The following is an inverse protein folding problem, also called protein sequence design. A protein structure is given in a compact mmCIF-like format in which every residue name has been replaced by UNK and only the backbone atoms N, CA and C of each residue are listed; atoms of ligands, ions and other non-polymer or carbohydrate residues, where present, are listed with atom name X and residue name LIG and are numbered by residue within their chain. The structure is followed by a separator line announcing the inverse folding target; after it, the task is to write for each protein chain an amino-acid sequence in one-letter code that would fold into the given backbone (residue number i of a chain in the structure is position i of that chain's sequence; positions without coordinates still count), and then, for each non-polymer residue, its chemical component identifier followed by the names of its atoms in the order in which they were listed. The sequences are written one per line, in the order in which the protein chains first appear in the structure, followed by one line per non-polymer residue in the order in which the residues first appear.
data_IF_852697781532
#
_entry.id   IF_852697781532
#
_cell.length_a   1.000
_cell.length_b   1.000
_cell.length_c   1.000
_cell.angle_alpha   90.00
_cell.angle_beta   90.00
_cell.angle_gamma   90.00
#
_symmetry.space_group_name_H-M   'P 1'
#
loop_
_entity.id
_entity.type
_entity.pdbx_description
1 polymer ?
#
# COMPACT_ATOMS: atom_id res chain seq x y z
N UNK A 1 5.03 -16.93 3.72
CA UNK A 1 4.35 -16.26 4.32
C UNK A 1 2.69 -16.46 4.17
N UNK A 2 2.17 -16.68 5.54
CA UNK A 2 0.32 -16.81 5.10
C UNK A 2 0.09 -16.19 5.90
N UNK A 3 0.46 -15.04 6.74
CA UNK A 3 0.09 -13.94 7.51
C UNK A 3 0.74 -12.47 6.74
N UNK A 4 0.38 -11.82 6.13
CA UNK A 4 0.83 -10.02 6.32
C UNK A 4 -0.02 -9.28 5.70
N UNK A 5 0.59 -8.29 5.60
CA UNK A 5 -0.68 -7.18 4.93
C UNK A 5 0.36 -6.43 3.84
N UNK A 6 -0.13 -6.67 2.44
CA UNK A 6 0.30 -5.52 1.44
C UNK A 6 -0.41 -4.10 1.55
N UNK A 7 0.63 -2.89 1.27
CA UNK A 7 0.34 -1.94 1.55
C UNK A 7 0.56 -1.20 0.02
N UNK A 8 -0.91 -1.05 -0.66
CA UNK A 8 -0.87 -0.81 -2.01
C UNK A 8 -0.50 1.12 -2.53
N UNK A 9 0.56 1.57 -2.81
CA UNK A 9 1.41 2.61 -3.02
C UNK A 9 1.16 3.19 -4.26
N UNK A 10 -0.05 3.53 -4.98
CA UNK A 10 0.15 4.41 -6.15
C UNK A 10 -0.74 5.94 -6.28
N UNK A 11 -1.95 5.96 -7.31
CA UNK A 11 -2.36 7.27 -7.37
C UNK A 11 -3.24 7.66 -5.86
N UNK A 12 -3.73 6.22 -5.43
CA UNK A 12 -4.10 6.16 -4.44
C UNK A 12 -3.63 5.10 -3.28
N UNK A 13 -4.02 5.40 -2.03
CA UNK A 13 -3.54 4.45 -0.80
C UNK A 13 -4.57 2.95 -0.51
N UNK A 14 -4.11 1.95 -0.04
CA UNK A 14 -5.04 0.84 0.44
C UNK A 14 -4.08 0.45 0.74
N UNK A 15 -4.95 -1.06 1.29
CA UNK A 15 -4.09 -2.86 1.65
C UNK A 15 -4.88 -3.50 1.44
N UNK A 16 -3.86 -4.99 0.98
CA UNK A 16 -5.28 -6.13 1.38
C UNK A 16 -4.38 -6.72 2.33
N UNK A 17 -5.48 -7.33 3.36
CA UNK A 17 -4.53 -8.53 4.91
C UNK A 17 -5.15 -9.73 3.83
N UNK A 18 -3.61 -10.45 4.48
CA UNK A 18 -3.87 -11.64 4.51
C UNK A 18 -3.44 -11.89 5.87
N UNK A 19 -4.45 -13.22 6.50
CA UNK A 19 -4.49 -14.24 7.53
C UNK A 19 -4.60 -15.05 7.44
N UNK A 20 -3.91 -15.97 7.63
CA UNK A 20 -3.62 -17.33 8.07
C UNK A 20 -4.07 -18.06 6.31
N UNK A 21 -3.51 -17.77 5.27
CA UNK A 21 -3.81 -17.55 4.27
C UNK A 21 -4.83 -17.04 3.38
N UNK A 22 -5.64 -16.36 3.97
CA UNK A 22 -6.80 -16.08 4.00
C UNK A 22 -6.95 -14.68 3.19
N UNK A 23 -7.46 -14.41 2.16
CA UNK A 23 -7.64 -12.25 2.06
C UNK A 23 -8.50 -12.12 2.96
N UNK A 24 -8.34 -11.38 3.78
CA UNK A 24 -9.40 -10.56 4.70
C UNK A 24 -10.25 -9.51 3.95
N UNK A 25 -11.53 -9.95 3.46
CA UNK A 25 -12.60 -8.59 2.65
C UNK A 25 -13.14 -8.41 3.92
N UNK A 26 -13.10 -7.93 4.97
CA UNK A 26 -14.45 -7.26 5.70
C UNK A 26 -15.74 -7.92 5.63
N UNK A 27 -16.61 -7.11 6.40
CA UNK A 27 -17.98 -7.28 6.20
C UNK A 27 -18.64 -6.64 5.02
N UNK A 28 -18.39 -5.95 4.47
CA UNK A 28 -18.84 -4.88 3.38
C UNK A 28 -17.52 -5.05 2.01
N UNK A 29 -16.83 -5.82 2.51
CA UNK A 29 -15.76 -5.98 1.28
C UNK A 29 -14.98 -4.77 0.76
N UNK A 30 -14.27 -3.97 2.01
CA UNK A 30 -13.94 -2.71 2.43
C UNK A 30 -12.87 -2.94 3.35
N UNK A 31 -12.54 -3.88 3.97
CA UNK A 31 -11.15 -4.01 4.77
C UNK A 31 -9.75 -3.64 3.73
N UNK A 32 -9.23 -3.26 3.94
CA UNK A 32 -7.49 -2.24 3.76
C UNK A 32 -7.97 -0.89 2.87
N UNK A 33 -9.14 -0.03 3.61
CA UNK A 33 -9.38 1.07 3.57
C UNK A 33 -8.24 2.12 3.70
N UNK A 34 -7.16 1.79 4.14
CA UNK A 34 -6.17 2.37 4.46
C UNK A 34 -5.93 4.15 4.23
N UNK A 35 -6.08 4.43 3.16
CA UNK A 35 -6.32 6.07 2.48
C UNK A 35 -7.25 6.89 3.53
N UNK A 36 -8.56 6.56 4.33
CA UNK A 36 -9.13 7.05 5.16
C UNK A 36 -8.66 6.89 6.82
N UNK A 37 -7.83 6.10 7.16
CA UNK A 37 -6.84 6.13 8.10
C UNK A 37 -6.62 7.18 9.26
N UNK A 38 -7.28 7.92 9.74
CA UNK A 38 -6.59 8.66 10.67
C UNK A 38 -5.30 8.59 11.39
N UNK A 39 -4.36 9.69 10.96
CA UNK A 39 -3.25 9.31 11.18
C UNK A 39 -2.10 10.71 11.66
N UNK A 40 -1.62 10.80 12.30
CA UNK A 40 -0.72 12.08 12.68
C UNK A 40 0.12 12.75 11.54
N UNK A 41 0.03 14.36 11.66
CA UNK A 41 0.64 14.84 10.63
C UNK A 41 -0.20 15.63 9.51
N UNK A 42 -1.40 15.13 9.73
CA UNK A 42 -1.96 15.45 8.81
C UNK A 42 -2.91 16.71 8.71
N UNK A 43 -3.85 17.35 8.46
CA UNK A 43 -4.72 18.84 8.54
C UNK A 43 -5.75 18.48 9.09
N UNK A 44 -6.39 17.08 9.58
CA UNK A 44 -7.55 17.36 9.87
C UNK A 44 -8.03 15.42 10.20
N UNK A 45 -9.24 15.25 9.72
CA UNK A 45 -9.97 13.81 10.31
C UNK A 45 -10.46 13.46 8.55
N UNK A 46 -10.35 12.33 8.04
CA UNK A 46 -11.00 12.12 7.02
C UNK A 46 -12.35 11.98 7.27
N UNK A 47 -13.33 12.20 6.56
CA UNK A 47 -14.87 12.19 5.79
C UNK A 47 -15.20 11.07 5.71
N UNK A 48 -16.48 10.52 5.28
CA UNK A 48 -17.24 9.01 5.00
C UNK A 48 -16.92 9.06 3.24
N UNK A 49 -16.86 10.01 2.45
CA UNK A 49 -17.05 10.48 1.02
C UNK A 49 -15.73 11.12 0.49
N UNK A 50 -14.80 12.04 1.63
CA UNK A 50 -13.36 12.24 1.45
C UNK A 50 -12.37 11.95 2.09
N UNK A 51 -10.93 11.24 1.58
CA UNK A 51 -9.93 10.72 2.47
C UNK A 51 -8.72 11.62 2.68
N UNK A 52 -9.03 13.12 2.31
CA UNK A 52 -8.58 14.36 2.86
C UNK A 52 -8.61 13.91 4.70
N UNK A 53 -6.97 14.51 5.01
CA UNK A 53 -7.03 14.44 6.73
C UNK A 53 -6.57 12.60 6.93
N UNK A 54 -7.36 11.85 6.19
CA UNK A 54 -6.64 10.40 6.53
C UNK A 54 -5.13 10.45 5.97
N UNK A 55 -4.58 9.22 5.72
CA UNK A 55 -3.54 8.34 5.82
C UNK A 55 -2.97 8.73 3.98
N UNK A 56 -4.21 8.89 3.33
CA UNK A 56 -4.20 9.10 1.85
C UNK A 56 -3.31 10.20 1.63
N UNK A 57 -3.38 11.79 2.59
CA UNK A 57 -3.26 13.11 2.58
C UNK A 57 -1.34 13.23 2.78
N UNK A 58 -1.20 11.99 2.91
CA UNK A 58 0.61 11.51 3.60
C UNK A 58 1.32 11.05 2.31
N UNK A 59 0.47 9.83 1.82
CA UNK A 59 1.65 9.15 0.62
C UNK A 59 0.69 8.96 -0.41
N UNK A 60 -0.60 9.22 -0.88
CA UNK A 60 -0.84 9.31 -2.51
C UNK A 60 0.00 10.12 -3.15
N UNK A 61 -0.22 10.15 -4.58
CA UNK A 61 0.43 10.84 -5.46
C UNK A 61 0.45 11.66 -5.44
N UNK A 62 -0.29 13.09 -5.23
CA UNK A 62 -0.48 13.95 -5.40
C UNK A 62 0.34 15.12 -4.08
N UNK A 63 0.14 14.46 -2.81
CA UNK A 63 1.00 14.73 -1.68
C UNK A 63 2.44 14.84 -1.96
N UNK A 64 2.72 13.00 -2.07
CA UNK A 64 4.19 13.03 -2.50
C UNK A 64 5.09 14.03 -3.65
N UNK A 65 4.08 14.36 -4.88
CA UNK A 65 5.06 15.10 -5.46
C UNK A 65 5.03 16.35 -5.41
N UNK A 66 3.79 17.02 -4.26
CA UNK A 66 4.55 18.24 -3.27
C UNK A 66 5.61 18.25 -2.88
N UNK A 67 5.26 16.82 -1.97
CA UNK A 67 6.72 16.36 -0.96
C UNK A 67 8.16 16.62 -2.11
N UNK A 68 8.12 15.81 -3.20
CA UNK A 68 9.08 16.01 -3.95
C UNK A 68 9.64 17.02 -4.31
N UNK A 69 8.75 18.12 -4.58
CA UNK A 69 8.97 19.80 -5.07
C UNK A 69 10.14 20.69 -4.21
N UNK A 70 9.44 19.79 -2.74
CA UNK A 70 10.10 20.83 -1.59
C UNK A 70 11.58 20.25 -1.33
N UNK A 71 12.05 19.31 -1.96
CA UNK A 71 12.97 18.90 -1.86
C UNK A 71 13.89 18.68 -3.39
N UNK A 72 13.46 19.54 -4.00
CA UNK A 72 13.76 19.88 -5.47
C UNK A 72 14.30 18.90 -6.45
N UNK A 73 13.47 18.06 -6.02
CA UNK A 73 13.12 16.72 -7.10
C UNK A 73 12.09 17.04 -8.21
N UNK A 74 12.44 17.09 -9.19
CA UNK A 74 12.28 16.92 -10.58
C UNK A 74 10.87 15.83 -11.10
N UNK A 75 9.94 15.80 -11.41
CA UNK A 75 8.47 14.81 -11.55
C UNK A 75 8.74 15.14 -12.66
N UNK A 76 9.38 14.02 -13.83
CA UNK A 76 8.50 14.04 -15.11
C UNK A 76 7.59 12.71 -14.81
N UNK A 77 6.28 13.30 -15.00
CA UNK A 77 5.04 12.03 -15.33
C UNK A 77 5.39 11.51 -16.81
N UNK A 78 5.29 9.95 -16.88
CA UNK A 78 5.42 9.45 -18.29
C UNK A 78 4.23 8.27 -18.29
N UNK A 79 3.51 8.69 -19.36
CA UNK A 79 2.01 8.25 -19.78
C UNK A 79 1.31 8.51 -18.36
N UNK A 80 0.39 6.97 -18.16
CA UNK A 80 -0.46 6.62 -16.73
C UNK A 80 -0.02 6.46 -15.45
N UNK A 81 1.40 6.32 -15.38
CA UNK A 81 2.30 5.90 -14.07
C UNK A 81 1.80 7.33 -13.46
N UNK A 82 1.83 7.21 -11.47
CA UNK A 82 1.46 7.91 -10.50
C UNK A 82 2.71 9.09 -11.09
N UNK A 83 2.71 9.87 -10.58
CA UNK A 83 3.86 11.20 -10.75
C UNK A 83 4.81 10.98 -9.73
N UNK A 84 4.39 10.46 -8.37
CA UNK A 84 4.94 9.79 -6.85
C UNK A 84 6.32 8.78 -7.31
N UNK A 85 5.61 8.02 -8.33
CA UNK A 85 6.54 6.74 -8.94
C UNK A 85 8.02 7.13 -9.53
N UNK A 86 7.39 8.27 -10.17
CA UNK A 86 8.41 9.02 -11.14
C UNK A 86 9.71 9.94 -10.17
N UNK A 87 8.90 10.55 -9.42
CA UNK A 87 9.94 11.16 -8.20
C UNK A 87 10.74 10.17 -7.31
N UNK A 88 9.89 9.35 -7.00
CA UNK A 88 11.12 7.95 -5.85
C UNK A 88 11.89 7.54 -7.03
N UNK A 89 11.91 7.70 -8.30
CA UNK A 89 13.16 6.60 -9.04
C UNK A 89 13.94 8.01 -9.17
N UNK A 90 13.84 9.24 -8.93
CA UNK A 90 14.78 10.61 -9.44
C UNK A 90 15.10 10.42 -8.68
N UNK A 91 14.72 10.44 -7.20
CA UNK A 91 15.60 10.88 -6.08
C UNK A 91 16.39 9.06 -5.79
N UNK A 92 16.11 8.46 -6.13
CA UNK A 92 17.20 7.05 -5.75
C UNK A 92 18.32 7.07 -6.90
N UNK A 93 17.67 7.84 -8.15
CA UNK A 93 19.01 8.39 -9.17
C UNK A 93 19.99 9.64 -8.47
N UNK A 94 19.53 10.46 -7.09
CA UNK A 94 20.20 11.08 -6.94
C UNK A 94 20.00 12.82 -6.94
N UNK A 95 18.64 12.79 -7.71
CA UNK A 95 18.14 14.19 -7.98
C UNK A 95 18.01 14.70 -6.71
N UNK A 96 18.33 16.42 -6.64
CA UNK A 96 17.60 17.17 -5.25
C UNK A 96 18.30 16.38 -4.31
N UNK A 97 17.41 16.74 -3.07
CA UNK A 97 17.51 15.94 -1.51
C UNK A 97 16.90 15.06 -1.11
N UNK A 98 17.78 14.17 -2.20
CA UNK A 98 17.26 12.59 -2.24
C UNK A 98 16.97 12.08 -0.84
N UNK A 99 18.01 12.15 0.10
CA UNK A 99 17.91 11.75 1.30
C UNK A 99 17.11 12.45 2.15
N UNK A 100 16.83 13.82 2.09
CA UNK A 100 15.72 14.34 2.93
C UNK A 100 14.30 14.13 2.36
N UNK A 101 14.19 13.35 0.88
CA UNK A 101 12.65 13.49 0.54
C UNK A 101 12.81 11.71 0.92
N UNK A 102 13.62 10.68 0.91
CA UNK A 102 13.53 9.22 1.00
C UNK A 102 12.58 9.05 2.14
N UNK A 103 13.70 9.88 3.58
CA UNK A 103 13.18 10.20 4.49
C UNK A 103 11.97 10.26 5.38
N UNK A 104 11.50 11.25 4.84
CA UNK A 104 10.54 12.09 4.87
C UNK A 104 8.99 10.86 4.45
N UNK A 105 9.58 10.49 3.46
CA UNK A 105 8.45 9.54 2.64
C UNK A 105 8.54 7.87 3.50
N UNK A 106 9.64 7.76 3.89
CA UNK A 106 9.27 6.32 4.62
C UNK A 106 8.89 7.03 6.10
N UNK A 107 9.42 7.77 6.63
CA UNK A 107 8.43 8.48 8.07
C UNK A 107 6.79 8.37 7.77
N UNK A 108 6.47 8.42 6.70
CA UNK A 108 5.21 8.63 6.64
C UNK A 108 4.45 7.29 5.92
N UNK A 109 4.83 6.57 5.51
CA UNK A 109 4.35 5.01 5.08
C UNK A 109 4.70 4.40 6.43
N UNK A 110 5.46 4.67 7.30
CA UNK A 110 5.80 3.60 8.51
C UNK A 110 4.50 3.92 9.41
N UNK A 111 4.13 5.34 9.26
CA UNK A 111 2.52 5.66 10.35
C UNK A 111 1.33 4.37 9.94
N UNK A 112 1.56 4.24 8.31
CA UNK A 112 0.46 3.94 7.97
C UNK A 112 0.55 1.85 8.95
N UNK A 113 1.86 1.67 8.45
CA UNK A 113 2.63 0.55 8.61
C UNK A 113 2.18 0.05 10.69
N UNK A 114 2.84 0.76 10.94
CA UNK A 114 2.55 1.01 12.52
C UNK A 114 1.40 0.31 13.03
N UNK A 115 0.53 1.59 12.43
CA UNK A 115 -1.23 1.57 12.62
C UNK A 115 -1.21 0.02 12.34
N UNK A 116 -1.08 -0.64 11.03
CA UNK A 116 -1.55 -2.31 10.97
C UNK A 116 -1.47 -2.76 11.89
N UNK A 117 0.11 -2.64 11.73
CA UNK A 117 1.20 -3.97 13.00
C UNK A 117 0.54 -3.97 13.78
N UNK A 118 0.42 -2.86 15.27
CA UNK A 118 -0.32 -2.45 16.05
C UNK A 118 -1.88 -3.74 16.63
N UNK A 119 -2.62 -3.70 15.36
CA UNK A 119 -3.76 -4.02 15.27
C UNK A 119 -3.83 -5.66 14.81
N UNK A 120 -2.93 -6.22 13.75
CA UNK A 120 -3.18 -7.36 12.91
C UNK A 120 -1.76 -8.23 13.39
N UNK A 121 -0.91 -7.51 13.59
CA UNK A 121 0.88 -8.29 14.32
C UNK A 121 0.88 -9.06 13.08
N UNK A 122 1.10 -8.50 12.13
CA UNK A 122 1.57 -9.51 10.25
C UNK A 122 2.77 -10.11 10.68
N UNK A 123 3.70 -9.14 11.16
CA UNK A 123 5.09 -9.87 10.79
C UNK A 123 5.88 -9.60 9.62
N UNK A 124 5.55 -9.08 8.22
CA UNK A 124 5.54 -8.87 6.97
C UNK A 124 4.89 -7.56 6.67
N UNK A 125 5.09 -6.57 6.32
CA UNK A 125 4.37 -5.81 5.43
C UNK A 125 5.04 -5.53 4.17
N UNK A 126 4.46 -5.98 3.09
CA UNK A 126 4.97 -5.68 1.41
C UNK A 126 4.26 -3.88 0.80
N UNK A 127 5.34 -3.01 0.70
CA UNK A 127 5.27 -2.26 -0.36
C UNK A 127 5.02 -2.64 -1.37
N UNK A 128 3.77 -2.15 -2.06
CA UNK A 128 3.22 -2.42 -3.50
C UNK A 128 2.40 -1.20 -4.44
N UNK A 129 2.35 -1.19 -5.15
CA UNK A 129 1.81 -0.43 -6.44
C UNK A 129 3.23 0.17 -6.66
N UNK A 130 3.08 1.06 -7.79
CA UNK A 130 4.07 1.88 -8.58
C UNK A 130 5.15 2.52 -7.67
N UNK A 131 4.67 3.32 -6.57
CA UNK A 131 5.51 4.02 -5.67
C UNK A 131 6.22 2.95 -4.80
N UNK A 132 5.69 1.74 -4.05
CA UNK A 132 6.55 0.84 -3.70
C UNK A 132 7.30 -0.15 -4.62
N UNK A 133 7.21 -0.57 -6.02
CA UNK A 133 7.91 -0.88 -7.01
C UNK A 133 8.93 0.57 -7.22
N UNK A 134 8.51 1.72 -7.13
CA UNK A 134 9.76 2.29 -7.91
C UNK A 134 11.00 2.42 -6.90
N UNK A 135 10.48 1.88 -5.39
CA UNK A 135 11.12 2.68 -3.91
C UNK A 135 12.17 1.08 -4.15
N UNK A 136 11.59 0.11 -4.27
CA UNK A 136 12.32 -1.04 -3.84
C UNK A 136 13.03 -1.67 -2.74
N UNK A 137 14.07 -2.40 -2.54
CA UNK A 137 14.44 -2.78 -1.59
C UNK A 137 14.86 -1.51 -0.46
N UNK A 138 15.44 -0.59 -0.99
CA UNK A 138 15.87 0.71 -0.83
C UNK A 138 14.83 1.78 0.44
N UNK A 139 14.07 1.95 -0.60
CA UNK A 139 12.23 2.66 0.35
C UNK A 139 12.18 1.15 1.75
N UNK A 140 11.91 -0.01 1.62
CA UNK A 140 11.05 -0.75 2.00
C UNK A 140 12.18 -0.78 3.79
N UNK A 141 13.67 -1.04 3.36
CA UNK A 141 14.73 -1.31 4.55
C UNK A 141 14.33 0.37 5.34
N UNK A 142 14.61 1.50 4.35
CA UNK A 142 14.08 2.49 5.92
C UNK A 142 12.67 2.97 6.18
N UNK A 143 11.40 2.36 5.30
CA UNK A 143 10.33 2.10 6.29
C UNK A 143 10.67 1.15 7.33
N UNK A 144 10.95 -0.14 7.45
CA UNK A 144 11.30 -1.07 8.18
C UNK A 144 12.53 -0.78 9.59
N UNK A 145 13.16 0.37 9.52
CA UNK A 145 13.98 1.12 10.07
C UNK A 145 13.35 1.96 11.31
N UNK A 146 12.15 2.64 10.17
CA UNK A 146 11.29 3.34 10.91
C UNK A 146 10.37 3.06 11.52
N UNK A 147 9.60 1.91 11.42
CA UNK A 147 8.14 0.78 11.88
C UNK A 147 9.22 0.42 12.74
N UNK A 148 10.23 -0.35 13.35
CA UNK A 148 10.50 -0.86 14.40
C UNK A 148 11.03 0.51 15.47
N UNK A 149 11.25 1.73 15.58
CA UNK A 149 11.11 2.68 16.25
C UNK A 149 10.20 3.03 16.73
N UNK A 150 8.80 2.97 16.19
CA UNK A 150 7.54 3.17 16.60
C UNK A 150 6.46 2.53 17.30
N UNK A 151 6.97 0.92 16.96
CA UNK A 151 6.33 -0.62 17.15
C UNK A 151 7.51 -1.56 18.36
N UNK A 152 7.17 -1.87 19.38
CA UNK A 152 7.39 -3.15 20.01
C UNK A 152 7.51 -4.21 19.01
N UNK A 153 6.48 -4.58 17.78
CA UNK A 153 6.76 -5.34 17.52
C UNK A 153 7.32 -5.81 16.37
N UNK A 154 7.97 -7.25 16.12
CA UNK A 154 8.86 -7.76 15.11
C UNK A 154 8.05 -7.70 13.51
N UNK A 155 8.21 -6.35 12.78
CA UNK A 155 7.64 -6.42 11.34
C UNK A 155 8.59 -6.07 10.40
N UNK A 156 8.73 -7.19 9.70
CA UNK A 156 9.81 -6.68 8.77
C UNK A 156 9.17 -6.35 7.42
N UNK A 157 9.50 -5.29 6.77
CA UNK A 157 8.96 -4.72 5.21
C UNK A 157 9.84 -4.65 4.07
N UNK A 158 9.09 -5.54 3.21
CA UNK A 158 9.90 -5.89 1.72
C UNK A 158 8.93 -5.07 0.72
N UNK A 159 9.66 -5.13 -0.64
CA UNK A 159 9.15 -4.74 -1.82
C UNK A 159 8.12 -5.38 -2.25
N UNK A 160 7.01 -5.24 -3.11
CA UNK A 160 6.47 -6.36 -3.81
C UNK A 160 7.05 -6.07 -5.17
N UNK A 161 7.02 -7.74 -5.95
CA UNK A 161 7.60 -7.89 -7.08
C UNK A 161 6.72 -7.40 -8.21
N UNK A 162 5.46 -7.39 -8.30
CA UNK A 162 4.52 -7.17 -9.69
C UNK A 162 3.98 -5.68 -9.81
N UNK A 163 4.47 -4.55 -8.96
CA UNK A 163 4.15 -3.41 -9.03
C UNK A 163 2.93 -3.08 -9.98
N UNK A 164 2.13 -1.96 -10.79
CA UNK A 164 1.08 -1.67 -11.39
C UNK A 164 0.35 -3.17 -11.80
N UNK A 165 0.84 -4.08 -12.42
CA UNK A 165 0.63 -5.15 -13.07
C UNK A 165 -0.73 -5.98 -12.00
N UNK A 166 -0.40 -5.84 -10.39
CA UNK A 166 -0.42 -6.75 -9.25
C UNK A 166 -1.98 -6.69 -9.48
N UNK A 167 -2.87 -5.47 -9.77
CA UNK A 167 -4.50 -5.81 -9.63
C UNK A 167 -4.90 -6.06 -10.92
N UNK A 168 -4.57 -6.23 -11.76
CA UNK A 168 -5.08 -6.90 -13.17
C UNK A 168 -4.66 -8.27 -13.25
N UNK A 169 -3.70 -8.81 -12.54
CA UNK A 169 -3.42 -10.37 -12.39
C UNK A 169 -4.38 -10.70 -11.42
N UNK A 170 -4.39 -10.61 -10.23
CA UNK A 170 -5.58 -10.67 -9.24
C UNK A 170 -6.36 -10.51 -9.67
N UNK A 171 -6.97 -10.18 -10.57
CA UNK A 171 -8.76 -9.74 -11.09
C UNK A 171 -8.57 -10.70 -11.78
N UNK A 172 -7.76 -11.37 -12.84
CA UNK A 172 -8.05 -12.36 -13.91
C UNK A 172 -7.80 -13.61 -12.96
N UNK A 173 -7.08 -13.66 -12.24
CA UNK A 173 -6.94 -15.06 -11.06
C UNK A 173 -8.51 -15.08 -10.52
N UNK A 174 -9.09 -13.92 -10.01
CA UNK A 174 -10.07 -14.30 -9.10
C UNK A 174 -11.25 -14.06 -10.02
N UNK A 175 -11.56 -14.26 -11.38
CA UNK A 175 -12.56 -14.31 -12.40
C UNK A 175 -12.24 -15.61 -12.66
N UNK A 176 -10.84 -16.37 -13.19
CA UNK A 176 -10.82 -17.11 -13.61
C UNK A 176 -11.69 -18.35 -12.33
N UNK A 177 -10.67 -18.41 -11.27
CA UNK A 177 -11.30 -19.17 -9.81
C UNK A 177 -12.91 -19.23 -9.70
N UNK A 178 -13.92 -18.07 -9.93
CA UNK A 178 -15.25 -17.90 -9.96
C UNK A 178 -15.65 -18.45 -10.67
N UNK A 179 -15.10 -18.73 -12.37
CA UNK A 179 -15.74 -19.62 -13.49
C UNK A 179 -15.16 -20.74 -12.98
N UNK A 180 -14.11 -21.45 -12.62
CA UNK A 180 -14.30 -22.90 -12.24
C UNK A 180 -15.21 -23.02 -11.04
N UNK A 181 -15.36 -22.52 -10.35
CA UNK A 181 -16.77 -22.98 -8.61
C UNK A 181 -17.19 -22.96 -9.42
N UNK A 182 -18.41 -22.09 -10.66
CA UNK A 182 -19.14 -22.05 -11.15
C UNK A 182 -19.56 -23.26 -12.09
N UNK A 183 -18.28 -23.43 -12.74
CA UNK A 183 -18.74 -24.80 -13.49
C UNK A 183 -18.40 -26.50 -12.89
N UNK A 184 -17.44 -26.25 -11.93
CA UNK A 184 -17.43 -27.84 -11.13
C UNK A 184 -17.82 -27.85 -9.67
N UNK A 185 -18.89 -26.72 -9.37
CA UNK A 185 -19.58 -26.97 -8.24
C UNK A 185 -20.92 -28.03 -7.98
N UNK A 186 -20.58 -29.00 -7.10
CA UNK A 186 -21.26 -30.70 -7.48
C UNK A 186 -23.08 -29.04 -7.36
N UNK A 187 -23.85 -29.55 -8.25
CA UNK A 187 -24.89 -29.16 -7.98
C UNK A 187 -25.77 -29.60 -6.90
N UNK A 188 -26.27 -28.56 -6.04
CA UNK A 188 -26.96 -28.99 -4.73
C UNK A 188 -27.89 -29.25 -5.82
N UNK A 189 -28.71 -31.09 -5.59
CA UNK A 189 -30.01 -31.19 -5.80
C UNK A 189 -31.31 -30.66 -4.59
N UNK A 190 -32.29 -30.40 -5.58
CA UNK A 190 -32.97 -30.00 -5.16
C UNK A 190 -33.68 -30.94 -3.84
N UNK A 191 -34.07 -30.54 -2.60
CA UNK A 191 -34.02 -30.99 -1.35
C UNK A 191 -35.68 -31.40 -1.83
N UNK A 192 -36.21 -32.30 -2.16
CA UNK A 192 -37.68 -32.75 -2.52
C UNK A 192 -38.51 -32.74 -1.47
N UNK A 193 -39.09 -32.15 -1.06
CA UNK A 193 -40.32 -32.01 -0.01
C UNK A 193 -41.43 -32.74 -0.54
#
# INVERSE_FOLDING_TARGET
HDTFVLLWLGHGVGAAVMLDGKVRRGASGGAGELGFLPVPGTAGTPSAVNCDGGFHSLVGSAPLCELAARYGIAVTQKGQEPGAAAAVRAALAGEGDSEGFLGTLADRIALGAAAVASVLDPGLVLLSGEVGHAGGGALAALVEERLAAMSPLRTGVRAGLLGGTAVRRGALLAARDAAQEAIFAPQSSPSGV
#
